data_IF_974888160179
#
_entry.id   IF_974888160179
#
_cell.length_a   1.000
_cell.length_b   1.000
_cell.length_c   1.000
_cell.angle_alpha   90.00
_cell.angle_beta   90.00
_cell.angle_gamma   90.00
#
_symmetry.space_group_name_H-M   'P 1'
#
loop_
_entity.id
_entity.type
_entity.pdbx_description
1 polymer ?
#
# COMPACT_ATOMS: atom_id res chain seq x y z
N UNK A 1 -2.43 1.18 -5.69
CA UNK A 1 -1.62 1.07 -6.57
C UNK A 1 -2.34 -0.04 -7.95
N UNK A 2 -1.74 -0.41 -8.88
CA UNK A 2 -1.81 -1.36 -9.57
C UNK A 2 -2.41 -2.68 -9.49
N UNK A 3 -1.21 -3.11 -8.15
CA UNK A 3 -1.16 -4.57 -7.34
C UNK A 3 -2.36 -4.75 -6.82
N UNK A 4 -2.83 -3.19 -6.22
CA UNK A 4 -3.93 -3.57 -5.56
C UNK A 4 -5.56 -3.99 -6.07
N UNK A 5 -5.24 -3.98 -7.79
CA UNK A 5 -6.32 -3.87 -8.78
C UNK A 5 -5.83 -5.12 -9.90
N UNK A 6 -5.57 -5.95 -9.42
CA UNK A 6 -4.64 -6.90 -10.29
C UNK A 6 -5.87 -7.54 -10.92
N UNK A 7 -7.00 -7.90 -10.42
CA UNK A 7 -8.04 -8.41 -11.10
C UNK A 7 -8.51 -7.47 -12.22
N UNK A 8 -8.68 -5.68 -11.72
CA UNK A 8 -8.99 -5.04 -12.88
C UNK A 8 -7.87 -4.82 -13.89
N UNK A 9 -6.65 -5.12 -13.94
CA UNK A 9 -5.83 -4.93 -14.47
C UNK A 9 -5.89 -6.19 -15.66
N UNK A 10 -6.17 -7.37 -15.21
CA UNK A 10 -5.97 -8.42 -15.83
C UNK A 10 -7.16 -8.54 -16.72
N UNK A 11 -8.55 -7.93 -16.37
CA UNK A 11 -9.94 -7.68 -17.30
C UNK A 11 -9.75 -6.95 -18.25
N UNK A 12 -8.52 -5.98 -17.86
CA UNK A 12 -8.56 -4.60 -19.32
C UNK A 12 -7.61 -5.29 -20.38
N UNK A 13 -6.84 -6.04 -19.95
CA UNK A 13 -6.11 -6.73 -20.51
C UNK A 13 -6.37 -7.82 -21.44
N UNK A 14 -7.99 -8.78 -20.98
CA UNK A 14 -8.30 -9.78 -21.05
C UNK A 14 -9.59 -9.30 -22.58
N UNK A 15 -9.89 -7.99 -21.89
CA UNK A 15 -11.24 -7.42 -22.64
C UNK A 15 -10.73 -6.97 -24.34
N UNK A 16 -9.51 -7.36 -24.73
CA UNK A 16 -8.75 -7.33 -26.17
C UNK A 16 -8.24 -8.68 -26.69
N UNK A 17 -7.64 -9.04 -26.13
CA UNK A 17 -7.05 -10.22 -26.06
C UNK A 17 -7.63 -11.81 -26.35
N UNK A 18 -8.96 -11.29 -25.36
CA UNK A 18 -9.50 -12.91 -25.43
C UNK A 18 -10.51 -13.10 -26.89
N UNK A 19 -10.72 -12.33 -27.47
CA UNK A 19 -11.47 -11.76 -28.85
C UNK A 19 -10.16 -12.02 -29.72
N UNK A 20 -9.07 -11.64 -29.70
CA UNK A 20 -8.17 -12.47 -30.92
C UNK A 20 -7.40 -13.28 -31.19
N UNK A 21 -7.69 -14.11 -29.35
CA UNK A 21 -6.91 -15.75 -29.68
C UNK A 21 -7.68 -16.14 -30.35
N UNK A 22 -8.23 -16.63 -29.86
CA UNK A 22 -9.05 -17.72 -31.38
C UNK A 22 -8.71 -17.50 -33.12
N UNK A 23 -8.18 -16.44 -33.10
CA UNK A 23 -7.42 -15.77 -34.95
C UNK A 23 -6.42 -15.68 -35.22
N UNK A 24 -5.41 -16.35 -34.27
CA UNK A 24 -4.17 -16.22 -34.08
C UNK A 24 -3.33 -18.03 -34.40
N UNK A 25 -2.92 -18.07 -35.18
CA UNK A 25 -2.61 -19.48 -35.27
C UNK A 25 -0.72 -19.81 -34.66
N UNK A 26 0.10 -19.86 -33.86
CA UNK A 26 0.76 -19.98 -33.03
C UNK A 26 1.87 -21.70 -32.79
N UNK A 27 2.75 -21.73 -32.66
CA UNK A 27 3.31 -22.46 -32.09
C UNK A 27 4.23 -22.69 -31.08
N UNK A 28 4.66 -22.83 -29.57
CA UNK A 28 5.41 -22.95 -28.82
C UNK A 28 7.32 -23.22 -29.54
N UNK A 29 8.05 -22.04 -29.09
CA UNK A 29 9.49 -22.43 -29.66
C UNK A 29 10.03 -23.14 -28.36
N UNK A 30 11.29 -23.70 -29.10
CA UNK A 30 12.22 -24.75 -27.82
C UNK A 30 12.53 -23.39 -26.36
N UNK A 31 12.16 -22.47 -26.76
CA UNK A 31 12.68 -21.29 -25.68
C UNK A 31 11.43 -20.99 -24.92
N UNK A 32 10.04 -21.18 -25.08
CA UNK A 32 9.03 -21.00 -24.30
C UNK A 32 8.36 -19.88 -24.92
N UNK A 33 8.98 -19.45 -26.04
CA UNK A 33 8.02 -18.28 -26.50
C UNK A 33 7.72 -18.57 -27.61
N UNK A 34 6.19 -18.22 -28.14
CA UNK A 34 5.47 -18.05 -29.49
C UNK A 34 5.86 -17.94 -30.91
N UNK A 35 5.46 -18.72 -31.62
CA UNK A 35 5.86 -18.50 -33.49
C UNK A 35 4.54 -18.29 -33.58
N UNK A 36 4.29 -17.26 -34.36
CA UNK A 36 3.04 -16.55 -35.05
C UNK A 36 3.06 -17.15 -36.47
N UNK A 37 2.35 -18.15 -36.90
CA UNK A 37 2.33 -18.78 -38.45
C UNK A 37 1.11 -17.57 -39.46
N UNK A 38 0.66 -17.00 -38.76
CA UNK A 38 -0.19 -15.80 -40.03
C UNK A 38 0.33 -14.35 -39.75
N UNK A 39 -0.37 -13.73 -40.68
CA UNK A 39 -0.34 -12.12 -40.32
C UNK A 39 -1.20 -11.73 -39.42
N UNK A 40 -1.14 -11.39 -38.53
CA UNK A 40 -1.77 -10.85 -37.69
C UNK A 40 -1.05 -9.86 -36.59
N UNK A 41 -0.07 -9.02 -36.78
CA UNK A 41 0.48 -7.47 -36.77
C UNK A 41 -0.76 -6.44 -36.47
N UNK A 42 -1.18 -6.43 -37.20
CA UNK A 42 -2.10 -5.41 -37.55
C UNK A 42 -2.93 -5.12 -36.51
N UNK A 43 -3.19 -6.25 -35.83
CA UNK A 43 -4.69 -6.59 -34.62
C UNK A 43 -3.73 -6.10 -32.97
N UNK A 44 -2.27 -5.94 -33.68
CA UNK A 44 -1.60 -5.58 -32.40
C UNK A 44 -0.80 -4.13 -32.30
N UNK A 45 -1.19 -3.76 -33.55
CA UNK A 45 -1.01 -2.51 -33.76
C UNK A 45 -1.92 -0.96 -33.93
N UNK A 46 -3.08 -1.45 -34.12
CA UNK A 46 -4.14 -0.35 -33.96
C UNK A 46 -5.04 -0.77 -33.31
N UNK A 47 -5.05 -1.73 -32.26
CA UNK A 47 -6.31 -2.01 -31.43
C UNK A 47 -6.69 -0.27 -30.51
N UNK A 48 -8.07 -0.92 -30.24
CA UNK A 48 -8.58 -0.08 -29.42
C UNK A 48 -7.89 0.00 -27.96
N UNK A 49 -6.99 0.85 -27.23
CA UNK A 49 -6.23 0.64 -25.93
C UNK A 49 -6.87 1.62 -25.44
N UNK A 50 -7.97 2.13 -25.91
CA UNK A 50 -8.86 3.30 -24.17
C UNK A 50 -9.06 2.59 -22.87
N UNK A 51 -9.52 1.35 -22.73
CA UNK A 51 -9.90 0.66 -21.94
C UNK A 51 -8.30 0.85 -21.05
N UNK A 52 -7.21 0.38 -21.59
CA UNK A 52 -5.97 -0.14 -21.05
C UNK A 52 -5.41 1.47 -20.70
N UNK A 53 -6.05 2.85 -21.05
CA UNK A 53 -5.28 3.58 -21.20
C UNK A 53 -6.28 4.47 -20.18
N UNK A 54 -7.79 4.43 -19.80
CA UNK A 54 -8.51 4.96 -18.84
C UNK A 54 -8.58 3.78 -17.35
N UNK A 55 -8.30 2.73 -17.39
CA UNK A 55 -7.61 1.88 -16.28
C UNK A 55 -5.72 2.63 -15.53
N UNK A 56 -5.05 2.53 -16.47
CA UNK A 56 -3.69 3.45 -16.20
C UNK A 56 -3.95 4.79 -15.18
N UNK A 57 -4.68 5.33 -16.03
CA UNK A 57 -5.30 6.99 -15.47
C UNK A 57 -6.05 6.89 -14.29
N UNK A 58 -6.63 5.67 -14.00
CA UNK A 58 -7.59 5.50 -12.80
C UNK A 58 -6.65 5.59 -11.64
N UNK A 59 -5.64 4.46 -11.99
CA UNK A 59 -4.53 4.01 -10.74
C UNK A 59 -3.12 5.48 -10.74
N UNK A 60 -3.34 6.19 -11.50
CA UNK A 60 -2.85 7.78 -11.36
C UNK A 60 -3.29 8.81 -10.44
N UNK A 61 -4.79 8.68 -11.00
CA UNK A 61 -5.44 9.67 -10.09
C UNK A 61 -5.58 9.13 -8.65
N UNK A 62 -5.78 7.69 -8.65
CA UNK A 62 -5.71 7.81 -6.89
C UNK A 62 -4.70 7.55 -6.63
N UNK A 63 -3.62 7.08 -6.96
CA UNK A 63 -2.11 7.55 -6.22
C UNK A 63 -1.98 8.68 -6.05
N UNK A 64 -2.68 9.86 -6.77
CA UNK A 64 -2.31 11.71 -6.42
C UNK A 64 -3.19 11.54 -5.14
N UNK A 65 -4.46 11.48 -5.24
CA UNK A 65 -5.26 11.63 -4.66
C UNK A 65 -6.00 11.29 -3.61
N UNK A 66 -5.22 9.95 -3.36
CA UNK A 66 -5.15 8.81 -2.36
C UNK A 66 -4.01 8.23 -1.82
N UNK A 67 -3.23 8.07 -2.36
CA UNK A 67 -2.21 6.92 -1.85
C UNK A 67 -1.45 7.97 -1.36
N UNK A 68 -0.63 9.03 -2.39
CA UNK A 68 0.06 9.96 -2.04
C UNK A 68 -0.17 10.60 -0.59
N UNK A 69 -1.37 11.59 -0.28
CA UNK A 69 -1.96 12.21 0.58
C UNK A 69 -1.74 11.14 1.96
N UNK A 70 -2.10 10.14 1.91
CA UNK A 70 -2.46 9.14 2.62
C UNK A 70 -0.70 8.88 3.34
N UNK A 71 0.14 8.49 2.33
CA UNK A 71 1.53 8.62 2.76
C UNK A 71 2.11 9.51 3.44
N UNK A 72 1.83 10.81 2.96
CA UNK A 72 2.38 11.93 3.59
C UNK A 72 1.88 11.97 4.74
N UNK A 73 0.56 11.67 5.14
CA UNK A 73 0.43 12.19 6.44
C UNK A 73 0.54 11.24 7.10
N UNK A 74 0.93 9.62 6.64
CA UNK A 74 1.65 9.10 7.68
C UNK A 74 3.04 9.16 8.28
N UNK A 75 3.65 9.80 7.30
CA UNK A 75 5.47 10.15 7.67
C UNK A 75 5.08 11.48 8.69
N UNK A 76 4.40 12.46 8.41
CA UNK A 76 3.87 13.63 9.02
C UNK A 76 3.54 13.20 10.57
N UNK A 77 2.76 12.22 10.86
CA UNK A 77 2.18 11.67 12.20
C UNK A 77 3.29 10.84 12.79
N UNK A 78 4.12 9.56 11.81
CA UNK A 78 5.25 8.94 12.34
C UNK A 78 6.74 9.72 12.67
N UNK A 79 7.02 11.34 12.12
CA UNK A 79 7.97 12.20 12.58
C UNK A 79 7.62 12.75 14.06
N UNK A 80 5.89 13.05 13.60
CA UNK A 80 5.96 14.05 14.86
C UNK A 80 5.48 12.71 16.41
N UNK A 81 5.19 11.60 16.33
CA UNK A 81 5.14 10.69 17.12
C UNK A 81 6.72 10.44 17.71
N UNK A 82 7.42 10.14 16.32
CA UNK A 82 9.04 10.09 17.35
C UNK A 82 9.13 11.23 18.08
N UNK A 83 9.29 12.39 17.56
CA UNK A 83 9.49 13.56 18.15
C UNK A 83 9.55 13.83 19.90
N UNK A 84 8.09 13.36 19.93
CA UNK A 84 7.16 13.81 21.17
C UNK A 84 7.81 12.22 21.76
N UNK A 85 7.97 11.26 21.86
CA UNK A 85 8.56 9.99 22.37
C UNK A 85 9.65 10.65 22.39
N UNK A 86 11.05 10.22 21.72
CA UNK A 86 12.66 10.81 22.44
C UNK A 86 12.38 12.16 23.16
N UNK A 87 11.26 13.39 23.36
CA UNK A 87 11.94 14.18 24.09
C UNK A 87 11.30 13.69 25.67
N UNK A 88 10.08 12.38 25.45
CA UNK A 88 9.82 11.96 26.86
C UNK A 88 10.70 11.40 27.05
N UNK A 89 11.84 10.38 26.49
CA UNK A 89 12.51 8.96 27.15
C UNK A 89 13.78 8.83 25.80
N UNK A 90 14.79 8.99 26.38
CA UNK A 90 16.49 8.48 25.84
C UNK A 90 16.18 6.81 25.15
N UNK A 91 15.49 6.67 24.24
CA UNK A 91 15.46 5.69 23.74
C UNK A 91 16.28 5.15 22.41
N UNK A 92 16.80 4.18 21.82
CA UNK A 92 17.04 4.12 20.07
C UNK A 92 15.66 4.15 19.15
N UNK A 93 16.39 4.99 18.22
CA UNK A 93 15.17 4.68 16.84
C UNK A 93 14.68 3.31 16.91
N UNK A 94 15.19 2.27 16.71
CA UNK A 94 14.98 0.87 16.67
C UNK A 94 13.84 0.65 17.42
N UNK A 95 13.76 0.67 18.47
CA UNK A 95 12.75 0.76 19.20
C UNK A 95 11.57 1.52 19.31
N UNK A 96 12.06 2.71 18.92
CA UNK A 96 10.64 3.62 18.73
C UNK A 96 9.58 3.25 17.70
N UNK A 97 10.51 2.98 16.39
CA UNK A 97 10.12 2.39 15.37
C UNK A 97 9.32 0.50 15.93
N UNK A 98 9.63 0.42 16.80
CA UNK A 98 9.02 -1.29 16.54
C UNK A 98 7.64 -0.85 17.84
N UNK A 99 8.20 -0.08 18.60
CA UNK A 99 6.67 0.85 19.80
C UNK A 99 5.70 1.71 18.82
N UNK A 100 6.08 2.01 17.87
CA UNK A 100 4.82 2.57 16.78
C UNK A 100 4.01 0.92 15.85
N UNK A 101 4.66 0.46 15.77
CA UNK A 101 4.37 -0.59 15.32
C UNK A 101 3.14 -1.32 16.20
N UNK A 102 3.60 -1.69 16.98
CA UNK A 102 3.01 -2.15 17.88
C UNK A 102 1.95 -1.54 18.51
N UNK A 103 1.80 -0.40 18.73
CA UNK A 103 0.58 0.71 19.00
C UNK A 103 -0.30 0.55 17.89
N UNK A 104 0.25 0.60 16.57
CA UNK A 104 -0.64 0.63 15.33
C UNK A 104 -1.40 -0.67 15.17
N UNK A 105 -0.84 -2.04 15.61
CA UNK A 105 -1.49 -3.02 15.13
C UNK A 105 -2.76 -3.50 16.19
N UNK A 106 -2.27 -2.89 17.68
CA UNK A 106 -3.36 -2.85 18.83
C UNK A 106 -3.96 -1.49 18.78
N UNK A 107 -4.51 -0.94 17.40
CA UNK A 107 -5.19 0.17 17.82
C UNK A 107 -5.03 1.38 19.01
N UNK A 108 -3.64 1.71 19.25
CA UNK A 108 -3.22 2.31 19.95
C UNK A 108 -2.46 2.06 21.34
N UNK A 109 -2.95 0.38 21.77
CA UNK A 109 -3.02 -0.14 22.84
C UNK A 109 -1.35 -0.99 22.93
N UNK A 110 -0.67 -0.36 24.03
CA UNK A 110 0.33 -1.90 24.66
C UNK A 110 -0.50 -2.65 25.27
N UNK A 111 -0.17 -4.30 24.86
CA UNK A 111 -0.43 -5.29 25.91
C UNK A 111 0.47 -5.63 26.78
N UNK A 112 -0.22 -6.21 27.91
CA UNK A 112 0.90 -6.60 29.08
C UNK A 112 1.80 -6.98 28.97
N UNK A 113 1.99 -8.04 27.87
CA UNK A 113 3.21 -9.10 27.78
C UNK A 113 3.79 -8.21 26.85
N UNK A 114 3.24 -7.43 25.86
CA UNK A 114 4.43 -6.05 25.30
C UNK A 114 5.10 -4.97 25.98
N UNK A 115 4.44 -4.65 27.09
CA UNK A 115 5.08 -3.91 28.12
C UNK A 115 6.20 -4.89 28.85
N UNK A 116 5.59 -6.10 29.52
CA UNK A 116 6.60 -7.18 29.95
C UNK A 116 7.29 -7.49 29.20
N UNK A 117 7.78 -7.96 28.36
CA UNK A 117 8.72 -8.75 27.11
C UNK A 117 9.65 -7.64 26.53
N UNK A 118 9.00 -6.59 25.44
CA UNK A 118 9.43 -6.23 25.08
C UNK A 118 9.66 -4.58 25.07
N UNK A 119 9.21 -4.23 26.41
CA UNK A 119 9.54 -2.54 26.94
C UNK A 119 9.91 -2.59 28.03
N UNK A 120 10.39 -3.36 28.62
CA UNK A 120 10.50 -3.79 29.94
C UNK A 120 10.96 -2.44 30.63
N UNK A 121 11.93 -1.67 29.48
CA UNK A 121 12.14 -0.49 30.57
C UNK A 121 11.70 0.27 30.68
N UNK A 122 10.09 0.67 30.14
CA UNK A 122 9.54 1.63 30.39
C UNK A 122 8.40 1.24 31.01
N UNK A 123 8.06 2.23 32.30
CA UNK A 123 7.43 2.44 33.42
C UNK A 123 5.87 2.54 33.18
N UNK A 124 4.73 2.50 34.16
CA UNK A 124 3.77 2.30 33.45
C UNK A 124 3.04 3.73 33.00
N UNK A 125 3.52 4.82 33.55
CA UNK A 125 3.22 6.09 33.54
C UNK A 125 3.63 7.06 31.84
N UNK A 126 5.56 6.50 31.48
CA UNK A 126 5.51 6.36 30.31
C UNK A 126 5.03 5.78 29.40
N UNK A 127 4.36 4.46 29.27
CA UNK A 127 3.75 4.14 28.45
C UNK A 127 2.20 4.38 28.49
N UNK A 128 1.71 4.92 29.34
CA UNK A 128 0.43 5.55 29.15
C UNK A 128 0.25 6.96 28.25
N UNK A 129 1.25 7.75 28.87
CA UNK A 129 1.89 8.82 27.96
C UNK A 129 2.06 8.69 26.10
N UNK A 130 2.82 7.75 26.54
CA UNK A 130 3.02 7.53 25.17
C UNK A 130 1.74 6.79 24.08
N UNK A 131 1.37 6.26 24.71
CA UNK A 131 -0.31 5.63 24.05
C UNK A 131 -1.20 6.88 24.13
N UNK A 132 -1.32 8.16 24.83
CA UNK A 132 -1.45 8.96 24.60
C UNK A 132 -1.10 10.17 23.35
N UNK A 133 0.16 10.66 23.03
CA UNK A 133 0.93 10.68 22.38
C UNK A 133 0.05 10.17 21.21
N UNK A 134 0.29 8.62 20.64
CA UNK A 134 -0.71 8.17 19.98
C UNK A 134 -1.64 8.40 19.13
N UNK A 135 -2.68 7.97 20.30
CA UNK A 135 -4.23 9.04 20.40
C UNK A 135 -4.28 10.45 19.52
N UNK A 136 -3.73 11.25 20.28
CA UNK A 136 -3.92 12.59 19.74
C UNK A 136 -3.25 12.57 18.31
N UNK A 137 -2.33 11.88 17.70
CA UNK A 137 -1.69 11.58 16.62
C UNK A 137 -2.51 10.50 15.37
N UNK A 138 -3.48 10.02 15.93
CA UNK A 138 -4.32 8.91 14.79
C UNK A 138 -4.92 9.64 14.41
N UNK A 139 -5.91 10.75 14.36
CA UNK A 139 -6.50 11.18 13.13
C UNK A 139 -5.31 12.11 12.35
N UNK A 140 -4.14 12.10 12.05
CA UNK A 140 -3.14 12.31 10.72
C UNK A 140 -2.99 10.94 10.74
N UNK A 141 -2.92 10.14 11.35
CA UNK A 141 -2.03 8.80 10.72
C UNK A 141 -2.89 8.30 9.40
N UNK A 142 -4.34 8.55 10.10
CA UNK A 142 -5.43 8.13 8.86
C UNK A 142 -5.99 8.91 7.72
N UNK A 143 -5.04 9.37 7.03
CA UNK A 143 -4.76 10.26 5.44
C UNK A 143 -5.60 9.12 4.79
N UNK A 144 -6.94 9.78 4.79
CA UNK A 144 -7.98 8.78 4.27
C UNK A 144 -8.72 7.83 4.71
N UNK A 145 -9.69 7.61 6.16
CA UNK A 145 -10.27 6.90 6.45
C UNK A 145 -11.16 8.11 7.64
N UNK A 146 -11.99 9.08 7.01
CA UNK A 146 -13.24 9.40 7.76
C UNK A 146 -14.67 8.77 6.97
N UNK A 147 -15.23 8.22 8.63
CA UNK A 147 -16.17 7.20 8.74
C UNK A 147 -17.47 7.53 6.91
N UNK A 148 -18.10 6.91 6.96
CA UNK A 148 -19.43 6.77 7.56
C UNK A 148 -20.32 5.86 7.00
N UNK A 149 -20.53 4.90 7.68
CA UNK A 149 -21.94 3.88 7.51
C UNK A 149 -22.31 2.94 6.53
#
# INVERSE_FOLDING_TARGET
MILDRIDDYRRTLESYSQRLLPLIRWTPTEHGNVEVLNETADFYRFFDATPHAEFLFSCVARTVDVDLPAETAFLAGYDTFKKQVSALIDMPDRVTDLLFRFLRQNNGMLSKRAREREFVGLTNDEADEIQSIYEKILPTLGGGKSSAT
#
